data_IF_024800094078
#
_entry.id   IF_024800094078
#
_cell.length_a   1.000
_cell.length_b   1.000
_cell.length_c   1.000
_cell.angle_alpha   90.00
_cell.angle_beta   90.00
_cell.angle_gamma   90.00
#
_symmetry.space_group_name_H-M   'P 1'
#
loop_
_entity.id
_entity.type
_entity.pdbx_description
1 polymer ?
#
# COMPACT_ATOMS: atom_id res chain seq x y z
N UNK A 1 -11.68 -9.48 25.88
CA UNK A 1 -10.03 -9.61 25.86
C UNK A 1 -9.85 -9.62 24.25
N UNK A 2 -10.63 -9.36 23.20
CA UNK A 2 -10.43 -9.42 21.44
C UNK A 2 -10.37 -7.82 21.27
N UNK A 3 -10.24 -6.98 21.41
CA UNK A 3 -10.05 -5.77 20.74
C UNK A 3 -8.25 -5.23 20.49
N UNK A 4 -7.64 -5.79 21.38
CA UNK A 4 -6.53 -5.87 21.83
C UNK A 4 -5.71 -6.75 19.81
N UNK A 5 -6.07 -7.90 20.20
CA UNK A 5 -5.92 -8.78 19.22
C UNK A 5 -6.18 -8.33 17.44
N UNK A 6 -7.66 -7.59 17.82
CA UNK A 6 -7.45 -7.13 16.35
C UNK A 6 -6.84 -5.71 15.78
N UNK A 7 -6.77 -4.89 16.69
CA UNK A 7 -5.93 -3.94 16.74
C UNK A 7 -4.40 -3.96 16.46
N UNK A 8 -4.06 -5.43 16.23
CA UNK A 8 -2.69 -6.08 16.02
C UNK A 8 -2.17 -6.24 15.10
N UNK A 9 -3.64 -6.90 14.81
CA UNK A 9 -4.04 -7.51 13.07
C UNK A 9 -3.86 -6.62 12.15
N UNK A 10 -4.63 -5.55 12.53
CA UNK A 10 -4.84 -4.39 11.62
C UNK A 10 -4.10 -3.48 10.94
N UNK A 11 -2.65 -3.09 12.27
CA UNK A 11 -1.54 -2.47 12.77
C UNK A 11 -0.71 -3.57 11.76
N UNK A 12 -0.56 -4.63 11.71
CA UNK A 12 0.50 -5.59 10.87
C UNK A 12 -0.19 -5.45 9.28
N UNK A 13 -1.33 -5.56 9.32
CA UNK A 13 -1.84 -5.79 7.72
C UNK A 13 -1.44 -4.10 7.45
N UNK A 14 -1.82 -2.94 7.69
CA UNK A 14 -0.93 -1.77 7.40
C UNK A 14 0.08 -1.63 7.20
N UNK A 15 1.12 -2.04 7.77
CA UNK A 15 2.38 -2.15 7.78
C UNK A 15 2.41 -2.88 6.88
N UNK A 16 2.32 -4.34 6.74
CA UNK A 16 2.32 -4.83 5.25
C UNK A 16 1.87 -4.44 3.98
N UNK A 17 1.50 -3.03 3.80
CA UNK A 17 0.92 -2.52 2.26
C UNK A 17 2.36 -1.61 2.13
N UNK A 18 2.77 -1.31 3.41
CA UNK A 18 4.18 -0.16 3.15
C UNK A 18 5.25 -1.15 2.55
N UNK A 19 5.37 -2.26 3.07
CA UNK A 19 6.24 -3.09 2.60
C UNK A 19 5.95 -3.47 0.74
N UNK A 20 4.46 -3.89 0.63
CA UNK A 20 4.49 -4.34 -0.40
C UNK A 20 4.52 -2.99 -1.92
N UNK A 21 4.43 -1.93 -1.36
CA UNK A 21 4.70 -0.38 -2.14
C UNK A 21 6.33 -0.30 -2.26
N UNK A 22 7.46 -1.23 -1.50
CA UNK A 22 8.62 -1.23 -2.16
C UNK A 22 9.07 -0.15 -0.93
N UNK A 23 8.33 0.25 0.23
CA UNK A 23 8.79 1.39 1.05
C UNK A 23 9.12 1.38 2.16
N UNK A 24 10.08 0.11 2.29
CA UNK A 24 10.41 -0.54 3.77
C UNK A 24 11.54 0.12 4.15
N UNK A 25 12.30 0.82 3.06
CA UNK A 25 13.83 1.58 3.82
C UNK A 25 13.09 3.03 3.99
N UNK A 26 12.31 3.72 3.65
CA UNK A 26 11.82 4.99 3.30
C UNK A 26 11.75 5.96 5.00
N UNK A 27 11.69 6.79 5.16
CA UNK A 27 12.04 7.57 6.50
C UNK A 27 10.36 7.75 6.99
N UNK A 28 10.11 7.13 8.43
CA UNK A 28 8.28 6.97 8.96
C UNK A 28 7.86 8.21 8.71
N UNK A 29 9.30 9.74 8.75
CA UNK A 29 8.17 11.08 8.58
C UNK A 29 8.12 11.05 7.29
N UNK A 30 8.07 10.73 6.25
CA UNK A 30 7.64 10.67 4.72
C UNK A 30 6.75 9.91 5.05
N UNK A 31 6.81 8.75 5.45
CA UNK A 31 5.40 7.66 4.92
C UNK A 31 4.38 8.58 5.65
N UNK A 32 4.33 8.78 6.78
CA UNK A 32 3.51 9.71 7.22
C UNK A 32 2.93 11.57 6.78
N UNK A 33 3.60 11.91 6.26
CA UNK A 33 3.36 12.72 6.03
C UNK A 33 3.19 12.71 4.27
N UNK A 34 2.93 11.99 3.43
CA UNK A 34 2.24 11.22 2.11
C UNK A 34 0.85 10.43 2.59
N UNK A 35 1.14 9.93 3.84
CA UNK A 35 -0.66 9.18 3.81
C UNK A 35 -1.78 10.56 4.19
N UNK A 36 -0.99 11.66 5.01
CA UNK A 36 -1.90 12.92 5.53
C UNK A 36 -1.96 13.32 4.75
N UNK A 37 -1.45 13.73 2.83
CA UNK A 37 -1.42 14.43 1.79
C UNK A 37 -2.31 13.74 0.99
N UNK A 38 -2.65 12.25 1.28
CA UNK A 38 -3.66 11.42 0.45
C UNK A 38 -4.49 11.53 1.29
N UNK A 39 -4.91 11.63 2.57
CA UNK A 39 -5.88 11.34 3.58
C UNK A 39 -6.57 12.83 3.41
N UNK A 40 -5.96 13.82 3.26
CA UNK A 40 -6.46 15.48 2.82
C UNK A 40 -6.96 15.70 0.92
N UNK A 41 -6.65 14.45 0.41
CA UNK A 41 -7.32 14.68 -1.26
C UNK A 41 -8.29 13.35 -1.54
N UNK A 42 -8.25 12.06 -0.48
CA UNK A 42 -9.50 11.71 -0.30
C UNK A 42 -10.66 12.23 0.13
N UNK A 43 -11.29 13.50 -0.09
CA UNK A 43 -12.28 13.74 -0.61
C UNK A 43 -13.25 13.73 -1.54
N UNK A 44 -12.30 13.76 -2.38
CA UNK A 44 -12.82 13.02 -3.81
C UNK A 44 -13.17 12.00 -4.06
N UNK A 45 -14.76 11.66 -4.88
CA UNK A 45 -14.59 9.99 -4.75
C UNK A 45 -14.09 9.81 -6.46
N UNK A 46 -13.45 10.30 -7.19
CA UNK A 46 -13.37 10.20 -8.31
C UNK A 46 -11.90 9.53 -8.32
N UNK A 47 -10.85 10.64 -7.53
CA UNK A 47 -9.39 10.15 -6.81
C UNK A 47 -9.59 8.81 -5.93
N UNK A 48 -10.72 8.53 -5.16
CA UNK A 48 -10.47 7.36 -4.30
C UNK A 48 -10.36 6.40 -5.13
N UNK A 49 -11.69 6.31 -6.15
CA UNK A 49 -11.78 4.93 -7.50
C UNK A 49 -10.50 4.61 -8.47
N UNK A 50 -9.73 5.27 -8.64
CA UNK A 50 -8.40 5.79 -9.32
C UNK A 50 -7.77 4.96 -8.05
N UNK A 51 -7.49 5.57 -6.98
CA UNK A 51 -6.64 5.01 -5.89
C UNK A 51 -6.48 3.37 -6.01
N UNK A 52 -7.87 3.38 -5.31
CA UNK A 52 -8.59 2.03 -5.05
C UNK A 52 -8.10 0.87 -6.32
N UNK A 53 -8.78 1.32 -7.41
CA UNK A 53 -8.00 0.67 -8.91
C UNK A 53 -6.78 -0.15 -9.24
N UNK A 54 -5.53 0.77 -8.83
CA UNK A 54 -4.30 1.14 -8.26
C UNK A 54 -3.64 0.25 -7.79
N UNK A 55 -4.44 0.27 -6.52
CA UNK A 55 -4.03 -0.69 -5.14
C UNK A 55 -4.31 -2.12 -5.53
N UNK A 56 -6.12 -2.64 -6.23
CA UNK A 56 -6.04 -3.78 -6.16
C UNK A 56 -5.84 -4.60 -7.59
N UNK A 57 -4.84 -3.54 -8.91
CA UNK A 57 -3.73 -3.94 -9.60
C UNK A 57 -2.73 -4.35 -9.59
N UNK A 58 -1.79 -3.57 -8.10
CA UNK A 58 -0.85 -3.94 -7.58
C UNK A 58 -0.90 -4.99 -6.62
N UNK A 59 -2.08 -5.27 -5.98
CA UNK A 59 -2.15 -6.12 -5.04
C UNK A 59 -2.51 -8.05 -6.08
N UNK A 60 -3.17 -7.90 -6.98
CA UNK A 60 -3.04 -9.00 -8.32
C UNK A 60 -1.44 -8.63 -9.46
N UNK A 61 -0.50 -7.97 -9.20
CA UNK A 61 0.46 -8.03 -10.03
C UNK A 61 1.68 -8.46 -9.09
N UNK A 62 1.02 -8.24 -7.53
CA UNK A 62 2.11 -9.00 -6.60
C UNK A 62 2.36 -10.41 -6.05
N UNK A 63 1.07 -10.77 -7.15
CA UNK A 63 0.46 -12.15 -6.99
C UNK A 63 1.35 -13.39 -8.18
N UNK A 64 1.41 -12.52 -9.31
CA UNK A 64 1.89 -12.96 -10.42
C UNK A 64 3.15 -12.04 -10.56
N UNK A 65 4.12 -12.66 -10.17
CA UNK A 65 5.12 -12.80 -10.07
C UNK A 65 5.54 -12.48 -11.46
N UNK A 66 5.75 -11.42 -12.85
CA UNK A 66 6.14 -11.57 -14.05
C UNK A 66 7.09 -12.43 -14.18
N UNK A 67 7.56 -13.15 -15.37
CA UNK A 67 8.85 -13.58 -15.32
C UNK A 67 9.47 -12.69 -15.98
N UNK A 68 10.87 -12.60 -15.25
CA UNK A 68 12.05 -11.45 -15.32
C UNK A 68 11.71 -11.07 -17.03
N UNK A 69 11.90 -9.64 -17.84
CA UNK A 69 12.03 -9.31 -18.81
C UNK A 69 13.27 -10.33 -19.10
N UNK A 70 13.53 -11.01 -20.53
CA UNK A 70 13.78 -11.69 -21.18
C UNK A 70 15.71 -11.31 -21.21
N UNK A 71 16.21 -11.41 -20.95
CA UNK A 71 17.36 -10.23 -20.83
C UNK A 71 17.89 -10.32 -22.41
N UNK A 72 17.81 -8.49 -22.68
CA UNK A 72 18.65 -8.54 -23.99
C UNK A 72 19.72 -8.58 -23.84
N UNK A 73 20.87 -9.45 -23.57
CA UNK A 73 21.87 -9.37 -25.05
C UNK A 73 22.36 -11.07 -25.25
#
# INVERSE_FOLDING_TARGET
MDERREDAREKIALGGLIVKAGLRDTAKAVLLGALLELAARLDDREERERLRSIGDAAFKASAKRPPAPPDKE
#
